data_IF_542144195429
#
_entry.id   IF_542144195429
#
_cell.length_a   1.000
_cell.length_b   1.000
_cell.length_c   1.000
_cell.angle_alpha   90.00
_cell.angle_beta   90.00
_cell.angle_gamma   90.00
#
_symmetry.space_group_name_H-M   'P 1'
#
loop_
_entity.id
_entity.type
_entity.pdbx_description
1 polymer ?
#
# COMPACT_ATOMS: atom_id res chain seq x y z
N UNK A 1 17.40 -30.71 1.83
CA UNK A 1 18.19 -29.92 1.48
C UNK A 1 18.30 -28.90 0.56
N UNK A 2 17.50 -28.92 -0.82
CA UNK A 2 17.03 -27.89 -1.40
C UNK A 2 16.23 -26.91 -1.26
N UNK A 3 15.31 -27.51 -0.59
CA UNK A 3 14.11 -26.57 -0.09
C UNK A 3 14.71 -25.18 0.82
N UNK A 4 16.17 -25.25 1.96
CA UNK A 4 16.18 -24.47 2.64
C UNK A 4 17.13 -23.52 1.17
N UNK A 5 17.98 -23.65 0.25
CA UNK A 5 18.91 -23.26 -0.79
C UNK A 5 17.83 -22.00 -1.43
N UNK A 6 17.00 -22.33 -1.71
CA UNK A 6 16.31 -21.39 -2.24
C UNK A 6 15.12 -19.84 -0.86
N UNK A 7 14.46 -20.99 -0.39
CA UNK A 7 14.11 -20.04 1.07
C UNK A 7 15.22 -18.79 1.84
N UNK A 8 15.98 -18.73 2.13
CA UNK A 8 17.26 -17.92 2.46
C UNK A 8 16.99 -16.52 1.07
N UNK A 9 17.36 -16.81 0.34
CA UNK A 9 17.29 -15.85 -0.46
C UNK A 9 16.12 -15.10 -0.52
N UNK A 10 14.81 -15.88 -0.75
CA UNK A 10 13.70 -15.19 -0.84
C UNK A 10 12.93 -14.53 0.74
N UNK A 11 13.66 -15.17 1.73
CA UNK A 11 13.40 -14.47 3.15
C UNK A 11 14.44 -13.05 2.94
N UNK A 12 15.53 -13.18 2.19
CA UNK A 12 15.99 -11.67 2.17
C UNK A 12 15.73 -10.54 1.14
N UNK A 13 15.20 -10.85 -0.01
CA UNK A 13 14.22 -9.76 -0.74
C UNK A 13 12.98 -9.60 -0.17
N UNK A 14 12.45 -10.40 0.60
CA UNK A 14 10.88 -10.12 1.79
C UNK A 14 11.23 -9.11 2.71
N UNK A 15 12.31 -9.08 3.43
CA UNK A 15 12.92 -8.23 3.92
C UNK A 15 12.92 -6.72 3.28
N UNK A 16 14.22 -7.10 2.25
CA UNK A 16 14.29 -5.49 1.60
C UNK A 16 12.80 -5.20 1.33
N UNK A 17 11.67 -5.98 0.73
CA UNK A 17 10.43 -5.39 -0.16
C UNK A 17 9.75 -4.91 1.25
N UNK A 18 9.97 -5.40 2.73
CA UNK A 18 9.21 -4.91 4.00
C UNK A 18 9.31 -3.78 4.16
N UNK A 19 11.29 -3.22 4.13
CA UNK A 19 11.76 -1.92 4.50
C UNK A 19 11.54 -0.97 3.53
N UNK A 20 11.23 -1.57 2.13
CA UNK A 20 10.79 -0.30 0.88
C UNK A 20 9.43 0.11 1.35
N UNK A 21 8.32 -1.02 1.39
CA UNK A 21 6.98 -0.86 1.73
C UNK A 21 6.81 0.27 2.61
N UNK A 22 7.54 -0.16 4.08
CA UNK A 22 7.18 1.29 4.74
C UNK A 22 8.13 2.11 4.67
N UNK A 23 9.13 2.34 4.19
CA UNK A 23 9.53 3.49 3.69
C UNK A 23 8.42 4.46 2.25
N UNK A 24 7.94 3.80 1.72
CA UNK A 24 7.09 4.25 0.47
C UNK A 24 5.87 4.49 1.44
N UNK A 25 5.01 3.80 2.56
CA UNK A 25 3.75 3.92 3.14
C UNK A 25 4.17 5.84 3.71
N UNK A 26 5.26 5.33 4.56
CA UNK A 26 5.34 6.97 5.37
C UNK A 26 5.77 7.52 4.36
N UNK A 27 5.80 7.74 3.49
CA UNK A 27 6.56 8.63 2.45
C UNK A 27 5.43 9.46 2.10
N UNK A 28 4.63 8.43 1.43
CA UNK A 28 3.20 9.18 1.43
C UNK A 28 2.08 9.20 1.87
N UNK A 29 2.36 8.90 3.32
CA UNK A 29 1.46 9.64 4.55
C UNK A 29 2.37 10.46 4.91
N UNK A 30 3.19 11.03 5.12
CA UNK A 30 3.70 11.95 4.82
C UNK A 30 3.78 13.54 3.94
N UNK A 31 3.60 12.85 2.64
CA UNK A 31 2.90 13.69 1.65
C UNK A 31 1.57 14.17 1.76
N UNK A 32 0.67 13.07 2.00
CA UNK A 32 -0.74 13.29 2.77
C UNK A 32 -1.00 14.42 3.38
N UNK A 33 -0.28 14.06 4.53
CA UNK A 33 -0.22 14.90 5.66
C UNK A 33 0.05 16.50 5.12
N UNK A 34 1.33 16.05 4.70
CA UNK A 34 1.87 17.88 4.42
C UNK A 34 1.06 18.56 2.93
N UNK A 35 0.24 17.90 2.60
CA UNK A 35 -0.94 18.16 1.36
C UNK A 35 -2.52 18.71 2.68
N UNK A 36 -2.65 17.72 3.53
CA UNK A 36 -3.29 18.08 3.81
C UNK A 36 -3.70 19.80 4.96
N UNK A 37 -2.34 19.47 5.22
CA UNK A 37 -1.80 20.70 6.25
C UNK A 37 -1.54 22.32 5.38
N UNK A 38 -0.86 21.89 4.03
CA UNK A 38 -0.83 22.81 2.82
C UNK A 38 -2.41 23.35 2.08
N UNK A 39 -3.24 22.92 2.51
CA UNK A 39 -4.66 22.93 1.41
C UNK A 39 -5.12 24.59 2.11
N UNK A 40 -5.39 25.43 1.47
CA UNK A 40 -5.57 26.33 1.59
C UNK A 40 -6.95 26.35 2.70
N UNK A 41 -7.40 27.73 3.73
CA UNK A 41 -8.97 27.73 4.12
C UNK A 41 -9.99 28.03 3.25
N UNK A 42 -10.65 26.76 3.06
CA UNK A 42 -11.54 26.99 1.89
C UNK A 42 -11.88 25.93 0.67
N UNK A 43 -10.54 24.65 0.73
CA UNK A 43 -10.35 23.98 0.22
C UNK A 43 -11.47 22.69 0.11
N UNK A 44 -12.52 22.31 -0.36
CA UNK A 44 -13.40 21.30 -0.25
C UNK A 44 -13.64 20.27 0.26
N UNK A 45 -14.08 19.83 1.59
CA UNK A 45 -14.33 18.64 2.39
C UNK A 45 -13.89 17.29 1.58
N UNK A 46 -14.23 17.02 0.69
CA UNK A 46 -13.73 16.06 -0.11
C UNK A 46 -12.40 15.79 -0.72
N UNK A 47 -11.93 17.00 -0.87
CA UNK A 47 -10.26 16.86 -1.09
C UNK A 47 -9.61 15.79 -0.13
N UNK A 48 -9.99 16.67 1.23
CA UNK A 48 -9.93 15.89 2.65
C UNK A 48 -9.85 14.69 2.72
N UNK A 49 -11.34 14.12 2.36
CA UNK A 49 -11.35 12.72 1.74
C UNK A 49 -10.90 11.86 1.19
N UNK A 50 -10.18 12.64 -0.06
CA UNK A 50 -9.33 11.81 -1.23
C UNK A 50 -8.29 11.77 -0.71
N UNK A 51 -7.53 12.65 -0.06
CA UNK A 51 -6.11 12.51 0.72
C UNK A 51 -6.51 11.44 1.93
N UNK A 52 -7.03 11.17 2.81
CA UNK A 52 -7.12 10.44 3.99
C UNK A 52 -7.82 8.75 3.24
N UNK A 53 -8.02 9.24 2.29
CA UNK A 53 -8.65 7.29 1.46
C UNK A 53 -7.49 6.99 1.09
N UNK A 54 -6.32 8.32 -0.06
CA UNK A 54 -4.94 7.65 -0.26
C UNK A 54 -3.83 7.58 1.04
N UNK A 55 -4.15 8.23 2.41
CA UNK A 55 -3.64 7.38 3.64
C UNK A 55 -3.98 6.59 3.89
N UNK A 56 -5.55 6.17 3.54
CA UNK A 56 -5.87 4.68 3.99
C UNK A 56 -5.22 3.22 3.54
N UNK A 57 -4.80 4.08 1.57
CA UNK A 57 -4.21 3.12 0.76
C UNK A 57 -2.36 2.56 0.94
N UNK A 58 -2.33 4.00 1.67
CA UNK A 58 -0.80 3.77 2.54
C UNK A 58 -0.32 3.20 3.49
N UNK A 59 -2.24 2.97 4.14
CA UNK A 59 -1.88 1.90 5.58
C UNK A 59 -1.80 0.89 5.27
N UNK A 60 -2.62 0.17 3.95
CA UNK A 60 -2.87 -1.29 3.44
C UNK A 60 -1.45 -1.60 3.33
N UNK A 61 -0.42 -0.72 2.86
CA UNK A 61 1.23 -1.20 1.84
C UNK A 61 1.41 -1.44 3.48
N UNK A 62 1.41 -0.21 4.85
CA UNK A 62 2.03 -0.96 5.90
C UNK A 62 1.92 -2.47 6.52
N UNK A 63 0.25 -2.61 6.50
CA UNK A 63 -0.13 -3.74 6.77
C UNK A 63 0.31 -4.93 5.95
N UNK A 64 0.70 -5.09 4.71
CA UNK A 64 1.33 -5.96 3.70
C UNK A 64 3.54 -6.44 3.94
N UNK A 65 3.61 -4.89 4.65
CA UNK A 65 5.31 -4.61 4.46
C UNK A 65 5.10 -5.61 6.47
N UNK A 66 4.17 -5.70 7.20
CA UNK A 66 4.69 -6.40 8.50
C UNK A 66 3.73 -8.09 8.60
N UNK A 67 2.92 -7.85 7.02
CA UNK A 67 2.73 -9.63 6.83
C UNK A 67 4.00 -10.09 6.34
N UNK A 68 5.17 -9.13 5.30
CA UNK A 68 6.25 -9.90 5.39
C UNK A 68 6.96 -10.10 5.97
N UNK A 69 7.41 -9.38 7.12
CA UNK A 69 8.29 -9.06 8.10
C UNK A 69 7.54 -10.40 9.06
N UNK A 70 6.46 -10.80 9.55
CA UNK A 70 6.11 -11.53 10.20
C UNK A 70 6.13 -13.54 9.59
N UNK A 71 6.34 -12.97 7.81
CA UNK A 71 6.33 -14.32 7.60
C UNK A 71 7.96 -14.06 7.35
N UNK A 72 8.98 -13.51 7.34
CA UNK A 72 10.43 -13.66 7.38
C UNK A 72 11.11 -14.67 8.83
N UNK A 73 10.11 -14.13 10.10
CA UNK A 73 10.49 -13.92 11.49
C UNK A 73 10.30 -15.30 12.02
N UNK A 74 8.96 -15.92 11.08
CA UNK A 74 8.34 -17.06 11.31
C UNK A 74 9.95 -18.46 11.25
N UNK A 75 9.78 -19.57 12.44
CA UNK A 75 10.54 -20.62 12.32
C UNK A 75 9.17 -21.65 11.94
N UNK A 76 9.41 -22.62 10.93
CA UNK A 76 8.65 -23.41 10.67
C UNK A 76 8.35 -24.58 12.09
N UNK A 77 7.20 -24.53 12.70
CA UNK A 77 7.39 -25.66 13.83
C UNK A 77 6.75 -27.01 13.30
N UNK A 78 5.72 -26.93 12.54
CA UNK A 78 4.52 -27.99 12.12
C UNK A 78 4.02 -27.36 10.70
N UNK A 79 4.18 -28.39 10.03
CA UNK A 79 4.23 -28.43 8.26
C UNK A 79 2.37 -28.20 8.08
N UNK A 80 1.68 -28.88 8.92
CA UNK A 80 0.19 -28.13 8.76
C UNK A 80 0.27 -26.76 9.62
N UNK A 81 0.49 -26.14 10.28
CA UNK A 81 -0.15 -24.64 10.74
C UNK A 81 0.87 -24.03 9.69
N UNK A 82 1.48 -24.25 8.87
CA UNK A 82 2.33 -23.46 7.98
C UNK A 82 1.84 -23.33 6.33
N UNK A 83 1.38 -24.73 6.22
CA UNK A 83 0.74 -24.48 5.43
C UNK A 83 -0.93 -23.41 5.28
N UNK A 84 -1.26 -23.43 6.25
CA UNK A 84 -2.54 -22.89 6.49
C UNK A 84 -2.11 -21.81 6.85
N UNK A 85 -1.46 -21.28 7.57
CA UNK A 85 -0.27 -19.78 7.20
C UNK A 85 -0.16 -19.30 6.27
N UNK A 86 0.69 -20.01 5.28
CA UNK A 86 0.49 -19.56 4.03
C UNK A 86 -0.25 -19.17 3.01
N UNK A 87 -1.13 -20.39 3.05
CA UNK A 87 -2.78 -19.89 2.81
C UNK A 87 -2.90 -18.68 3.02
N UNK A 88 -3.27 -18.45 4.25
CA UNK A 88 -4.25 -17.32 5.10
C UNK A 88 -2.93 -15.89 4.50
N UNK A 89 -1.98 -16.21 4.82
CA UNK A 89 -0.79 -14.80 4.04
C UNK A 89 -0.82 -14.47 2.35
N UNK A 90 -1.12 -15.63 1.65
CA UNK A 90 -1.67 -15.46 0.16
C UNK A 90 -3.03 -14.99 -0.04
N UNK A 91 -4.05 -15.23 0.63
CA UNK A 91 -5.55 -14.65 0.39
C UNK A 91 -5.30 -13.18 1.35
N UNK A 92 -5.02 -13.05 2.66
CA UNK A 92 -4.50 -12.33 3.32
C UNK A 92 -4.05 -10.90 2.58
N UNK A 93 -2.72 -11.01 2.05
CA UNK A 93 -2.41 -10.19 1.26
C UNK A 93 -2.42 -9.33 -0.04
N UNK A 94 -3.37 -10.67 -0.98
CA UNK A 94 -4.38 -10.14 -2.23
C UNK A 94 -5.32 -9.46 -1.13
N UNK A 95 -6.27 -9.46 -0.24
CA UNK A 95 -7.40 -8.99 0.42
C UNK A 95 -7.18 -7.43 0.44
N UNK A 96 -6.01 -7.04 1.07
CA UNK A 96 -5.33 -6.08 1.49
C UNK A 96 -4.90 -5.29 0.44
N UNK A 97 -4.33 -5.63 -0.96
CA UNK A 97 -4.06 -5.29 -1.98
C UNK A 97 -5.22 -4.73 -2.82
N UNK A 98 -6.33 -5.34 -2.92
CA UNK A 98 -7.47 -5.20 -3.74
C UNK A 98 -8.04 -4.46 -2.72
N UNK A 99 -8.08 -4.23 -1.43
CA UNK A 99 -8.98 -3.28 -0.41
C UNK A 99 -7.92 -1.32 -0.81
N UNK A 100 -6.72 -1.85 -0.76
CA UNK A 100 -5.72 -0.54 -0.75
C UNK A 100 -6.02 -0.08 -2.29
N UNK A 101 -5.91 -0.51 -3.29
CA UNK A 101 -6.29 -0.39 -4.92
C UNK A 101 -7.81 0.42 -4.82
N UNK A 102 -8.78 0.22 -3.99
CA UNK A 102 -9.86 0.74 -4.15
C UNK A 102 -10.02 1.71 -3.75
N UNK A 103 -9.35 2.12 -2.51
CA UNK A 103 -8.88 3.09 -1.74
C UNK A 103 -8.67 4.01 -2.74
N UNK A 104 -7.59 3.61 -3.04
CA UNK A 104 -6.70 4.44 -4.25
C UNK A 104 -7.23 5.21 -5.30
N UNK A 105 -8.32 4.44 -5.77
CA UNK A 105 -8.90 4.58 -6.84
C UNK A 105 -10.38 5.86 -6.43
N UNK A 106 -10.76 5.33 -5.13
CA UNK A 106 -12.28 6.20 -4.74
C UNK A 106 -10.90 7.47 -4.37
N UNK A 107 -10.08 7.34 -3.63
CA UNK A 107 -8.64 8.83 -3.00
C UNK A 107 -8.50 9.72 -4.70
N UNK A 108 -7.75 8.84 -5.58
CA UNK A 108 -7.98 9.73 -6.58
C UNK A 108 -9.01 10.12 -7.68
N UNK A 109 -9.88 9.32 -7.68
CA UNK A 109 -11.25 9.72 -8.31
C UNK A 109 -11.68 11.06 -7.88
N UNK A 110 -12.09 10.95 -6.30
CA UNK A 110 -12.24 12.49 -5.70
C UNK A 110 -11.40 13.14 -5.77
N UNK A 111 -9.74 13.44 -4.98
CA UNK A 111 -9.37 14.36 -5.59
C UNK A 111 -8.98 15.10 -7.22
N UNK A 112 -9.68 14.39 -8.54
CA UNK A 112 -9.53 14.94 -9.74
C UNK A 112 -10.98 15.58 -9.89
N UNK A 113 -12.38 15.33 -9.24
CA UNK A 113 -13.82 15.42 -9.62
C UNK A 113 -13.83 16.80 -8.99
N UNK A 114 -13.08 16.95 -8.07
CA UNK A 114 -13.64 17.99 -7.42
C UNK A 114 -13.29 19.48 -7.43
N UNK A 115 -11.91 19.53 -7.54
CA UNK A 115 -11.19 21.19 -7.88
C UNK A 115 -12.17 21.77 -9.12
N UNK A 116 -12.00 21.01 -10.03
CA UNK A 116 -12.74 21.31 -10.85
C UNK A 116 -14.49 21.45 -11.22
N UNK A 117 -14.92 21.29 -10.50
CA UNK A 117 -16.54 21.67 -10.32
C UNK A 117 -16.82 22.84 -10.10
N UNK A 118 -16.56 23.49 -8.80
CA UNK A 118 -17.24 24.50 -8.40
C UNK A 118 -16.21 26.44 -9.21
N UNK A 119 -16.97 27.27 -9.40
CA UNK A 119 -16.03 28.09 -10.10
C UNK A 119 -15.70 29.40 -8.89
N UNK A 120 -16.27 29.01 -7.74
CA UNK A 120 -15.77 30.49 -6.86
C UNK A 120 -14.82 30.27 -5.66
N UNK A 121 -14.55 28.95 -5.33
CA UNK A 121 -13.01 28.35 -4.63
C UNK A 121 -12.02 28.19 -5.29
N UNK A 122 -10.75 28.25 -4.25
CA UNK A 122 -9.66 28.13 -4.52
C UNK A 122 -9.21 27.16 -5.11
N UNK A 123 -8.52 26.74 -6.39
CA UNK A 123 -8.43 25.36 -6.85
C UNK A 123 -6.94 25.11 -6.31
N UNK A 124 -7.15 23.55 -6.19
CA UNK A 124 -6.00 23.02 -6.27
C UNK A 124 -5.21 22.69 -6.75
N UNK A 125 -3.80 23.29 -7.04
CA UNK A 125 -3.03 23.15 -8.11
C UNK A 125 -2.87 21.75 -8.89
N UNK A 126 -2.57 22.22 -9.92
CA UNK A 126 -2.42 20.52 -11.03
C UNK A 126 -0.95 20.16 -10.32
N UNK A 127 -0.25 20.75 -10.01
CA UNK A 127 0.85 20.12 -9.32
C UNK A 127 0.42 19.44 -7.99
N UNK A 128 -0.35 20.05 -6.71
CA UNK A 128 -0.58 19.37 -6.17
C UNK A 128 -1.73 18.03 -6.24
N UNK A 129 -2.44 17.87 -7.42
CA UNK A 129 -2.83 16.59 -7.77
C UNK A 129 -2.17 15.67 -8.58
N UNK A 130 -1.35 16.20 -9.27
CA UNK A 130 -0.18 15.04 -9.70
C UNK A 130 0.46 14.73 -8.91
N UNK A 131 0.75 15.50 -7.82
CA UNK A 131 1.86 14.61 -6.50
C UNK A 131 1.00 13.49 -5.49
N UNK A 132 -0.43 14.07 -5.22
CA UNK A 132 -1.50 12.89 -4.35
C UNK A 132 -1.58 11.64 -5.22
N UNK A 133 -1.79 12.04 -6.70
CA UNK A 133 -2.02 10.76 -7.84
C UNK A 133 -0.62 10.12 -7.92
N UNK A 134 0.40 10.55 -8.21
CA UNK A 134 1.88 9.85 -8.44
C UNK A 134 1.93 8.79 -6.62
N UNK A 135 1.63 9.63 -5.44
CA UNK A 135 1.90 9.07 -4.27
C UNK A 135 0.69 7.65 -3.80
N UNK A 136 -0.32 7.54 -4.50
CA UNK A 136 -1.15 6.53 -4.87
C UNK A 136 -0.95 5.59 -5.67
N UNK A 137 -0.53 6.07 -6.98
CA UNK A 137 0.40 4.84 -7.86
C UNK A 137 1.31 3.89 -7.41
N UNK A 138 2.00 4.73 -6.58
CA UNK A 138 3.61 4.04 -6.05
C UNK A 138 3.18 3.19 -4.95
N UNK A 139 2.14 3.63 -4.14
CA UNK A 139 1.15 2.71 -2.86
C UNK A 139 0.85 1.45 -3.76
N UNK A 140 -0.18 1.63 -4.78
CA UNK A 140 -0.29 0.15 -5.03
C UNK A 140 0.61 -0.51 -5.75
N UNK A 141 1.23 0.06 -6.51
CA UNK A 141 2.11 -0.59 -7.52
C UNK A 141 3.22 -1.47 -6.45
N UNK A 142 3.90 -0.73 -5.52
CA UNK A 142 4.72 -1.55 -4.16
C UNK A 142 3.66 -2.95 -3.68
N UNK A 143 2.57 -2.45 -3.51
CA UNK A 143 2.24 -3.37 -2.68
C UNK A 143 1.61 -4.63 -3.56
N UNK A 144 1.00 -4.36 -4.72
CA UNK A 144 1.09 -4.94 -6.30
C UNK A 144 2.54 -6.23 -5.92
N UNK A 145 3.31 -5.44 -5.97
CA UNK A 145 4.91 -6.24 -6.02
C UNK A 145 4.97 -6.95 -5.31
N UNK A 146 4.66 -6.51 -3.82
CA UNK A 146 5.11 -7.18 -2.75
C UNK A 146 4.03 -8.60 -2.72
N UNK A 147 2.33 -8.71 -2.70
CA UNK A 147 1.64 -9.62 -3.07
C UNK A 147 2.05 -10.49 -3.99
N UNK A 148 2.51 -10.06 -5.45
CA UNK A 148 3.00 -11.11 -6.01
C UNK A 148 4.02 -11.57 -5.59
N UNK A 149 5.14 -11.15 -4.86
CA UNK A 149 6.35 -11.75 -4.69
C UNK A 149 6.08 -12.90 -3.54
N UNK A 150 5.00 -12.20 -2.48
CA UNK A 150 4.33 -13.47 -2.16
C UNK A 150 3.92 -14.73 -2.16
N UNK A 151 2.82 -14.26 -3.75
CA UNK A 151 2.67 -15.18 -4.72
C UNK A 151 3.21 -16.28 -5.57
N UNK A 152 4.49 -16.14 -5.58
CA UNK A 152 5.52 -16.73 -6.23
C UNK A 152 6.46 -16.99 -4.85
N UNK A 153 6.58 -17.01 -4.56
CA UNK A 153 7.35 -17.97 -3.36
C UNK A 153 6.60 -19.01 -2.00
N UNK A 154 5.31 -18.80 -2.93
CA UNK A 154 4.29 -19.52 -1.50
C UNK A 154 4.10 -20.26 -2.60
N UNK A 155 4.23 -21.93 -2.74
CA UNK A 155 3.73 -23.05 -3.44
C UNK A 155 1.88 -22.92 -3.62
N UNK A 156 1.64 -23.24 -4.62
CA UNK A 156 0.04 -23.80 -4.65
C UNK A 156 -0.38 -24.94 -3.61
N UNK A 157 -1.46 -24.79 -2.60
CA UNK A 157 -1.56 -25.93 -2.30
C UNK A 157 -1.95 -27.15 -3.17
#
# INVERSE_FOLDING_TARGET
MESDRALIPALRKAGVLATVDYALAFAALAVAGWLLFAAEKGTHASFRFGLISIGGAAFCLVVNGVMLVRGRDRRPLFQSADTQFLATLRQGSLRIWLFGLLLAVIGSGVVLLVPNSHPFRPQVSAATMAIAIAAAAVVVVASGVSAAVVRRAVPKP
#
